data_IF_643366653300
#
_entry.id   IF_643366653300
#
_cell.length_a   1.000
_cell.length_b   1.000
_cell.length_c   1.000
_cell.angle_alpha   90.00
_cell.angle_beta   90.00
_cell.angle_gamma   90.00
#
_symmetry.space_group_name_H-M   'P 1'
#
loop_
_entity.id
_entity.type
_entity.pdbx_description
1 polymer ?
#
# COMPACT_ATOMS: atom_id res chain seq x y z
N UNK A 1 -26.83 -0.59 39.06
CA UNK A 1 -27.13 0.63 38.02
C UNK A 1 -25.76 0.59 37.08
N UNK A 2 -26.02 -0.08 36.34
CA UNK A 2 -25.18 -0.69 34.89
C UNK A 2 -25.27 1.04 33.60
N UNK A 3 -24.28 1.62 33.30
CA UNK A 3 -24.80 2.58 32.71
C UNK A 3 -24.47 2.28 31.42
N UNK A 4 -25.54 2.11 30.59
CA UNK A 4 -25.17 1.61 29.55
C UNK A 4 -24.24 3.28 28.64
N UNK A 5 -23.08 2.44 28.41
CA UNK A 5 -22.56 3.78 27.60
C UNK A 5 -23.30 3.32 26.21
N UNK A 6 -23.82 5.03 25.60
CA UNK A 6 -24.30 4.83 24.30
C UNK A 6 -23.71 4.45 23.66
N UNK A 7 -23.62 3.60 22.28
CA UNK A 7 -22.96 3.25 21.13
C UNK A 7 -22.35 4.56 20.11
N UNK A 8 -22.98 5.95 20.67
CA UNK A 8 -22.15 7.83 20.33
C UNK A 8 -21.12 7.44 21.24
N UNK A 9 -20.44 6.90 21.90
CA UNK A 9 -19.60 6.93 22.33
C UNK A 9 -18.08 6.30 22.16
N UNK A 10 -18.47 5.18 21.29
CA UNK A 10 -17.78 3.80 20.82
C UNK A 10 -17.56 4.59 19.66
N UNK A 11 -18.50 4.84 18.56
CA UNK A 11 -18.35 5.48 17.38
C UNK A 11 -17.51 6.46 17.54
N UNK A 12 -17.62 7.53 18.58
CA UNK A 12 -16.59 8.79 18.95
C UNK A 12 -15.45 8.33 18.71
N UNK A 13 -15.10 7.67 19.77
CA UNK A 13 -13.74 6.71 20.31
C UNK A 13 -12.99 5.69 18.82
N UNK A 14 -14.03 5.62 18.13
CA UNK A 14 -13.18 4.51 17.23
C UNK A 14 -12.98 6.11 15.68
N UNK A 15 -13.79 7.18 16.05
CA UNK A 15 -13.64 7.78 14.96
C UNK A 15 -12.38 8.79 15.35
N UNK A 16 -11.86 9.29 16.71
CA UNK A 16 -11.04 9.19 17.10
C UNK A 16 -9.57 8.51 17.01
N UNK A 17 -9.45 7.34 17.04
CA UNK A 17 -8.78 6.70 17.35
C UNK A 17 -8.56 6.45 15.20
N UNK A 18 -9.10 6.34 14.11
CA UNK A 18 -9.39 6.72 12.54
C UNK A 18 -8.56 8.16 12.54
N UNK A 19 -9.00 9.09 13.47
CA UNK A 19 -8.34 10.21 13.09
C UNK A 19 -6.91 10.80 13.97
N UNK A 20 -7.12 9.76 15.37
CA UNK A 20 -5.61 10.09 15.72
C UNK A 20 -4.81 8.80 15.12
N UNK A 21 -5.05 7.91 14.23
CA UNK A 21 -4.20 7.76 13.18
C UNK A 21 -3.89 8.52 11.78
N UNK A 22 -4.05 10.05 12.12
CA UNK A 22 -3.59 10.72 11.18
C UNK A 22 -2.06 10.29 11.62
N UNK A 23 -1.43 9.16 10.59
CA UNK A 23 0.13 8.87 10.64
C UNK A 23 0.63 10.45 10.79
N UNK A 24 1.09 10.97 11.19
CA UNK A 24 1.75 12.12 10.92
C UNK A 24 3.06 11.48 10.08
N UNK A 25 2.40 11.60 8.87
CA UNK A 25 3.51 11.70 7.55
C UNK A 25 4.51 12.64 8.27
N UNK A 26 5.57 12.80 8.08
CA UNK A 26 6.67 14.33 8.03
C UNK A 26 6.66 14.47 6.74
N UNK A 27 5.66 14.87 5.66
CA UNK A 27 5.20 15.60 4.70
C UNK A 27 5.79 16.73 4.96
N UNK A 28 7.15 17.13 4.17
CA UNK A 28 7.07 18.69 4.59
C UNK A 28 6.94 19.36 3.67
N UNK A 29 5.29 19.67 3.89
CA UNK A 29 4.15 21.05 3.16
C UNK A 29 4.72 21.68 2.77
N UNK A 30 6.01 22.52 3.12
CA UNK A 30 6.82 23.99 3.03
C UNK A 30 7.51 23.92 1.32
N UNK A 31 8.06 22.74 1.18
CA UNK A 31 8.92 22.38 -0.11
C UNK A 31 8.29 22.61 -1.37
N UNK A 32 8.07 23.86 -1.95
CA UNK A 32 7.50 24.51 -3.42
C UNK A 32 8.31 24.19 -4.45
N UNK A 33 8.04 23.44 -5.73
CA UNK A 33 8.92 23.10 -6.96
C UNK A 33 8.31 23.60 -7.96
N UNK A 34 8.94 23.61 -9.47
CA UNK A 34 8.08 24.36 -10.39
C UNK A 34 7.37 23.36 -10.81
N UNK A 35 7.71 21.95 -10.66
CA UNK A 35 6.88 21.08 -11.27
C UNK A 35 5.32 20.43 -9.80
N UNK A 36 5.59 20.89 -8.40
CA UNK A 36 4.49 21.01 -7.75
C UNK A 36 3.51 22.33 -8.17
N UNK A 37 4.25 23.69 -8.60
CA UNK A 37 3.07 24.51 -8.59
C UNK A 37 2.20 24.31 -10.12
N UNK A 38 3.48 23.71 -11.15
CA UNK A 38 2.59 23.52 -12.58
C UNK A 38 1.52 22.40 -12.38
N UNK A 39 1.79 20.90 -11.65
CA UNK A 39 0.36 20.08 -11.34
C UNK A 39 -0.51 21.15 -10.23
N UNK A 40 -0.71 21.69 -9.23
CA UNK A 40 -1.47 22.36 -8.50
C UNK A 40 -2.15 23.64 -9.34
N UNK A 41 -1.37 24.15 -10.26
CA UNK A 41 -2.05 25.42 -10.95
C UNK A 41 -3.46 24.73 -11.52
N UNK A 42 -3.46 23.17 -12.19
CA UNK A 42 -3.85 22.61 -12.88
C UNK A 42 -5.25 22.00 -12.31
N UNK A 43 -4.42 21.39 -10.76
CA UNK A 43 -5.47 20.47 -10.20
C UNK A 43 -5.26 21.27 -8.90
N UNK A 44 -6.01 22.16 -7.82
CA UNK A 44 -5.63 22.81 -6.90
C UNK A 44 -5.55 21.86 -5.54
N UNK A 45 -6.13 20.69 -5.95
CA UNK A 45 -6.39 20.23 -4.86
C UNK A 45 -5.69 18.58 -4.56
N UNK A 46 -4.52 18.50 -5.67
CA UNK A 46 -3.49 17.37 -6.27
C UNK A 46 -2.76 17.09 -5.07
N UNK A 47 -2.82 16.17 -4.17
CA UNK A 47 -2.07 15.59 -3.13
C UNK A 47 -0.55 15.28 -3.58
N UNK A 48 0.34 16.20 -3.85
CA UNK A 48 1.36 16.02 -4.22
C UNK A 48 2.91 16.62 -3.07
N UNK A 49 4.25 16.09 -2.72
CA UNK A 49 5.09 16.41 -2.35
C UNK A 49 6.18 16.20 -2.64
N UNK A 50 7.21 16.50 -2.09
CA UNK A 50 8.57 16.15 -2.12
C UNK A 50 9.24 15.79 -0.55
N UNK A 51 9.93 14.66 -0.54
CA UNK A 51 10.35 14.47 1.07
C UNK A 51 11.97 14.88 0.81
N UNK A 52 12.79 14.93 1.75
CA UNK A 52 13.99 15.46 2.50
C UNK A 52 15.53 15.24 1.58
N UNK A 53 15.12 13.99 0.86
CA UNK A 53 15.93 13.57 -0.14
C UNK A 53 15.77 14.02 -1.38
N UNK A 54 14.76 14.97 -1.82
CA UNK A 54 14.49 15.29 -2.92
C UNK A 54 13.54 14.67 -3.74
N UNK A 55 13.05 13.63 -3.11
CA UNK A 55 12.07 12.73 -4.60
C UNK A 55 10.76 12.81 -4.40
N UNK A 56 10.18 12.95 -5.20
CA UNK A 56 8.69 13.20 -5.12
C UNK A 56 7.66 12.13 -5.02
N UNK A 57 6.63 12.80 -4.12
CA UNK A 57 5.29 11.30 -3.38
C UNK A 57 4.20 12.09 -4.42
N UNK A 58 3.13 11.36 -4.87
CA UNK A 58 1.89 11.54 -5.56
C UNK A 58 0.64 10.57 -4.61
N UNK A 59 -0.40 11.52 -4.60
CA UNK A 59 -1.89 10.91 -3.71
C UNK A 59 -2.64 10.95 -4.53
N UNK A 60 -3.33 9.94 -3.88
CA UNK A 60 -4.47 10.11 -4.72
C UNK A 60 -6.01 9.75 -4.09
N UNK A 61 -6.86 10.34 -3.65
CA UNK A 61 -7.90 10.10 -2.64
C UNK A 61 -9.39 10.60 -3.18
N UNK A 62 -10.27 8.99 -3.75
CA UNK A 62 -11.41 9.59 -3.76
C UNK A 62 -12.01 9.79 -5.60
N UNK A 63 -12.95 10.10 -6.07
CA UNK A 63 -13.24 10.14 -7.09
C UNK A 63 -12.75 11.65 -7.36
N UNK A 64 -12.41 12.68 -6.63
CA UNK A 64 -12.13 14.05 -6.61
C UNK A 64 -11.01 14.02 -7.99
N UNK A 65 -9.83 13.12 -7.60
CA UNK A 65 -8.65 13.12 -8.15
C UNK A 65 -8.73 12.05 -9.27
N UNK A 66 -8.68 12.12 -10.58
CA UNK A 66 -8.32 11.41 -11.70
C UNK A 66 -7.17 11.19 -12.11
N UNK A 67 -6.85 10.15 -11.94
CA UNK A 67 -5.29 9.76 -12.40
C UNK A 67 -5.05 9.41 -13.68
N UNK A 68 -5.92 9.48 -14.70
CA UNK A 68 -5.86 9.90 -16.07
C UNK A 68 -5.82 11.64 -16.44
N UNK A 69 -6.31 12.70 -15.43
CA UNK A 69 -6.10 13.91 -15.42
C UNK A 69 -4.87 13.98 -15.57
N UNK A 70 -3.62 14.34 -14.19
CA UNK A 70 -2.48 14.55 -14.49
C UNK A 70 -1.50 13.64 -15.09
N UNK A 71 -1.84 12.22 -15.43
CA UNK A 71 -0.95 11.60 -15.38
C UNK A 71 -0.03 12.08 -16.92
N UNK A 72 -0.19 12.42 -17.70
CA UNK A 72 0.29 13.65 -18.66
C UNK A 72 1.24 14.24 -18.32
N UNK A 73 0.63 15.12 -17.21
CA UNK A 73 1.51 16.14 -16.42
C UNK A 73 2.82 15.63 -15.63
N UNK A 74 2.86 14.26 -15.48
CA UNK A 74 3.81 13.84 -14.25
C UNK A 74 4.66 12.91 -14.85
N UNK A 75 4.16 12.47 -16.03
CA UNK A 75 5.56 11.67 -17.31
C UNK A 75 6.72 12.54 -17.51
N UNK A 76 6.82 13.73 -17.42
CA UNK A 76 8.23 14.22 -17.47
C UNK A 76 8.61 14.17 -16.19
N UNK A 77 8.36 13.61 -15.04
CA UNK A 77 9.25 13.48 -13.59
C UNK A 77 8.83 11.88 -13.36
N UNK A 78 8.90 10.55 -14.51
CA UNK A 78 9.01 9.63 -14.15
C UNK A 78 9.75 8.54 -13.26
N UNK A 79 11.14 9.73 -13.59
CA UNK A 79 12.55 9.24 -12.55
C UNK A 79 12.81 9.68 -11.23
N UNK A 80 12.07 10.78 -10.78
CA UNK A 80 11.74 11.58 -9.79
C UNK A 80 10.65 10.89 -8.59
N UNK A 81 9.64 10.46 -9.23
CA UNK A 81 8.99 10.11 -8.06
C UNK A 81 8.90 8.79 -7.78
N UNK A 82 9.50 8.36 -6.56
CA UNK A 82 9.42 7.20 -5.86
C UNK A 82 7.90 6.77 -4.53
N UNK A 83 7.47 7.14 -4.58
CA UNK A 83 5.80 7.06 -3.68
C UNK A 83 4.77 7.10 -4.60
N UNK A 84 4.07 6.36 -4.57
CA UNK A 84 2.56 6.55 -5.23
C UNK A 84 1.48 5.82 -4.19
N UNK A 85 0.56 6.83 -3.88
CA UNK A 85 -0.05 5.96 -2.93
C UNK A 85 -1.75 6.58 -3.61
N UNK A 86 -2.51 5.33 -3.19
CA UNK A 86 -3.91 5.30 -3.73
C UNK A 86 -4.80 4.90 -2.63
N UNK A 87 -6.17 6.19 -2.16
CA UNK A 87 -7.10 5.94 -1.13
C UNK A 87 -8.19 6.04 -2.00
N UNK A 88 -9.50 5.05 -1.94
CA UNK A 88 -10.35 5.48 -2.26
C UNK A 88 -11.01 5.37 -3.38
N UNK A 89 -10.16 4.87 -4.37
CA UNK A 89 -9.99 4.84 -5.69
C UNK A 89 -10.26 3.70 -6.18
N UNK A 90 -11.75 3.99 -6.84
CA UNK A 90 -12.08 2.62 -7.16
C UNK A 90 -11.89 2.28 -8.67
N UNK A 91 -11.19 3.39 -9.81
CA UNK A 91 -10.64 2.84 -11.24
C UNK A 91 -9.58 2.34 -11.04
N UNK A 92 -9.43 1.94 -9.69
CA UNK A 92 -7.25 1.48 -9.84
C UNK A 92 -7.32 0.16 -10.71
N UNK A 93 -7.85 -0.62 -10.57
CA UNK A 93 -8.13 -2.38 -11.37
C UNK A 93 -7.97 -1.64 -12.92
N UNK A 94 -8.40 -0.38 -13.43
CA UNK A 94 -8.61 -0.33 -14.99
C UNK A 94 -6.55 0.66 -15.03
N UNK A 95 -6.84 1.83 -14.53
CA UNK A 95 -5.50 2.25 -14.79
C UNK A 95 -4.60 2.41 -14.31
N UNK A 96 -4.50 1.22 -13.61
CA UNK A 96 -2.86 1.21 -12.84
C UNK A 96 -1.50 1.22 -13.40
N UNK A 97 -2.58 0.21 -14.50
CA UNK A 97 -1.13 -0.24 -15.39
C UNK A 97 -0.46 1.05 -16.46
N UNK A 98 -0.71 2.29 -16.41
CA UNK A 98 0.11 3.58 -16.36
C UNK A 98 1.13 3.53 -15.25
N UNK A 99 1.13 3.13 -13.90
CA UNK A 99 2.20 3.10 -13.54
C UNK A 99 3.34 2.78 -13.60
N UNK A 100 3.27 1.34 -14.56
CA UNK A 100 5.15 0.97 -15.33
C UNK A 100 5.63 2.18 -15.79
N UNK A 101 5.56 3.25 -16.48
CA UNK A 101 6.47 4.11 -16.41
C UNK A 101 7.19 4.64 -15.28
N UNK A 102 7.25 4.68 -14.09
CA UNK A 102 7.65 4.67 -12.71
C UNK A 102 8.65 3.80 -12.58
N UNK A 103 9.71 4.00 -12.96
CA UNK A 103 10.82 2.64 -12.86
C UNK A 103 11.41 2.32 -11.49
N UNK A 104 11.42 3.82 -11.38
CA UNK A 104 12.15 4.33 -10.01
C UNK A 104 10.84 4.08 -8.59
N UNK A 105 9.81 3.68 -8.52
CA UNK A 105 8.53 3.44 -7.69
C UNK A 105 9.49 2.62 -6.79
N UNK A 106 9.72 2.94 -5.36
CA UNK A 106 10.35 2.59 -4.07
C UNK A 106 9.09 1.96 -3.24
N UNK A 107 8.19 3.09 -3.47
CA UNK A 107 6.57 3.04 -2.44
C UNK A 107 5.69 2.88 -3.20
N UNK A 108 4.62 1.67 -3.10
CA UNK A 108 3.36 1.53 -3.39
C UNK A 108 2.48 0.90 -2.61
N UNK A 109 1.28 2.24 -2.50
CA UNK A 109 -0.04 2.46 -1.27
C UNK A 109 -1.27 2.41 -2.30
N UNK A 110 -1.68 1.30 -2.14
CA UNK A 110 -3.06 0.82 -2.53
C UNK A 110 -4.23 0.24 -1.29
N UNK A 111 -4.55 1.49 -0.81
CA UNK A 111 -5.54 0.94 0.46
C UNK A 111 -7.39 1.49 0.26
N UNK A 112 -8.02 0.85 0.86
CA UNK A 112 -9.04 0.70 0.19
C UNK A 112 -9.73 1.16 -0.97
N UNK A 113 -9.55 0.52 -2.02
CA UNK A 113 -9.60 0.59 -3.02
C UNK A 113 -10.22 -0.62 -4.24
N UNK A 114 -11.17 -1.31 -3.23
CA UNK A 114 -11.64 -2.81 -3.80
C UNK A 114 -11.21 -3.75 -4.66
N UNK A 115 -9.44 -3.92 -4.31
CA UNK A 115 -8.78 -4.65 -5.12
C UNK A 115 -9.29 -6.27 -4.91
N UNK A 116 -9.75 -7.19 -5.73
CA UNK A 116 -9.95 -8.48 -5.56
C UNK A 116 -8.85 -9.21 -5.99
N UNK A 117 -7.78 -8.40 -6.71
CA UNK A 117 -6.53 -9.11 -7.06
C UNK A 117 -5.48 -8.58 -6.92
N UNK A 118 -3.96 -8.77 -6.97
CA UNK A 118 -2.95 -7.97 -6.81
C UNK A 118 -2.71 -8.12 -8.29
N UNK A 119 -2.67 -6.89 -9.61
CA UNK A 119 -2.32 -6.15 -10.43
C UNK A 119 -0.76 -7.11 -10.91
N UNK A 120 -1.40 -7.76 -12.07
CA UNK A 120 0.41 -8.40 -12.40
C UNK A 120 1.48 -7.45 -13.09
N UNK A 121 1.09 -6.41 -13.15
CA UNK A 121 2.47 -5.01 -13.35
C UNK A 121 2.76 -5.08 -12.35
N UNK A 122 2.49 -4.88 -11.29
CA UNK A 122 2.81 -4.71 -9.99
C UNK A 122 4.37 -5.16 -10.23
N UNK A 123 4.80 -6.85 -10.30
CA UNK A 123 5.79 -7.43 -10.68
C UNK A 123 7.10 -7.18 -11.51
N UNK A 124 6.56 -5.88 -12.15
CA UNK A 124 7.61 -5.27 -12.82
C UNK A 124 8.02 -4.10 -12.46
N UNK A 125 7.98 -3.19 -11.24
CA UNK A 125 8.42 -2.49 -10.25
C UNK A 125 9.73 -3.51 -9.47
N UNK A 126 11.36 -3.02 -10.46
CA UNK A 126 12.20 -3.80 -10.10
C UNK A 126 13.22 -3.12 -9.02
N UNK A 127 12.50 -1.57 -8.46
CA UNK A 127 12.93 -0.59 -7.45
C UNK A 127 11.74 -0.97 -6.20
N UNK A 128 11.07 -1.26 -5.92
CA UNK A 128 9.77 -1.63 -5.32
C UNK A 128 10.49 -2.23 -4.01
N UNK A 129 10.12 -1.29 -2.75
CA UNK A 129 10.78 -1.90 -1.68
C UNK A 129 9.72 -2.04 -0.30
N UNK A 130 8.96 -1.15 -0.61
CA UNK A 130 7.47 -1.01 0.06
C UNK A 130 5.93 -1.28 -0.81
N UNK A 131 5.34 -2.43 -0.69
CA UNK A 131 4.05 -2.64 -1.15
C UNK A 131 3.18 -2.83 0.02
N UNK A 132 1.85 -1.97 0.07
CA UNK A 132 1.09 -1.66 1.06
C UNK A 132 -0.41 -1.90 0.50
N UNK A 133 -1.24 -2.76 0.27
CA UNK A 133 -2.60 -3.69 0.09
C UNK A 133 -3.15 -3.60 0.89
N UNK A 134 -3.68 -2.91 2.30
CA UNK A 134 -3.94 -3.29 2.88
C UNK A 134 -5.75 -2.81 2.88
N UNK A 135 -6.83 -3.23 3.67
CA UNK A 135 -8.05 -2.86 3.31
C UNK A 135 -8.75 -2.92 2.13
N UNK A 136 -8.34 -4.66 1.55
CA UNK A 136 -8.69 -4.53 0.23
C UNK A 136 -9.41 -5.99 0.08
N UNK A 137 -10.16 -6.63 -1.27
CA UNK A 137 -10.62 -7.42 -1.49
C UNK A 137 -9.75 -8.92 -2.13
N UNK A 138 -8.57 -8.60 -1.84
CA UNK A 138 -7.29 -9.96 -2.64
C UNK A 138 -8.16 -10.50 -1.33
N UNK A 139 -7.68 -12.15 -2.67
CA UNK A 139 -7.91 -13.60 -2.16
C UNK A 139 -6.57 -14.37 -2.73
N UNK A 140 -6.48 -13.57 -3.06
CA UNK A 140 -5.14 -14.49 -3.92
C UNK A 140 -3.72 -13.91 -4.03
N UNK A 141 -2.44 -14.38 -3.18
CA UNK A 141 -1.08 -13.71 -3.75
C UNK A 141 -0.84 -14.82 -5.29
N UNK A 142 -0.17 -13.73 -6.12
CA UNK A 142 0.28 -14.82 -6.80
C UNK A 142 1.82 -15.26 -6.89
N UNK A 143 2.45 -16.06 -7.71
CA UNK A 143 3.27 -16.39 -7.33
C UNK A 143 4.56 -15.55 -7.62
N UNK A 144 3.92 -14.80 -8.87
CA UNK A 144 5.04 -13.76 -9.15
C UNK A 144 5.78 -12.76 -8.52
N UNK A 145 5.13 -12.53 -7.42
CA UNK A 145 5.49 -12.12 -5.59
C UNK A 145 6.85 -12.35 -5.77
N UNK A 146 7.87 -13.06 -6.21
CA UNK A 146 8.79 -13.49 -5.52
C UNK A 146 9.87 -12.62 -6.95
N UNK A 147 9.03 -11.70 -7.88
CA UNK A 147 9.51 -10.56 -8.54
C UNK A 147 10.06 -9.32 -7.86
N UNK A 148 9.62 -9.27 -7.25
CA UNK A 148 9.93 -7.78 -6.05
C UNK A 148 10.83 -8.19 -5.01
N UNK A 149 12.35 -8.39 -5.57
CA UNK A 149 13.40 -8.82 -5.00
C UNK A 149 13.82 -8.29 -3.85
N UNK A 150 13.70 -6.99 -4.00
CA UNK A 150 14.16 -5.60 -3.10
C UNK A 150 12.97 -5.24 -2.25
N UNK A 151 11.70 -6.02 -2.28
CA UNK A 151 10.94 -5.73 -1.59
C UNK A 151 11.07 -5.61 0.34
N UNK A 152 11.19 -4.93 1.40
CA UNK A 152 11.80 -4.66 2.00
C UNK A 152 10.17 -5.16 3.10
N UNK A 153 9.56 -4.33 2.81
CA UNK A 153 7.82 -4.47 3.65
C UNK A 153 6.75 -4.68 2.87
N UNK A 154 5.97 -5.68 2.92
CA UNK A 154 4.69 -6.04 2.40
C UNK A 154 3.58 -5.98 3.46
N UNK A 155 2.78 -5.12 3.01
CA UNK A 155 1.46 -4.99 3.77
C UNK A 155 0.17 -5.71 3.20
N UNK A 156 0.07 -6.52 4.24
CA UNK A 156 -1.73 -7.04 2.69
C UNK A 156 -2.99 -7.30 4.27
N UNK A 157 -2.40 -7.11 5.16
CA UNK A 157 -3.76 -7.17 6.49
C UNK A 157 -5.25 -6.66 5.88
N UNK A 158 -5.92 -7.16 6.72
CA UNK A 158 -7.62 -6.81 6.32
C UNK A 158 -7.81 -7.00 4.39
N UNK A 159 -7.90 -8.40 4.54
CA UNK A 159 -7.97 -8.74 2.57
C UNK A 159 -9.23 -10.42 3.61
N UNK A 160 -8.96 -11.09 2.26
CA UNK A 160 -9.43 -12.38 1.91
C UNK A 160 -8.87 -13.53 1.61
N UNK A 161 -6.93 -13.33 2.17
CA UNK A 161 -6.06 -13.78 1.50
C UNK A 161 -6.47 -15.54 2.48
N UNK A 162 -5.71 -16.46 1.78
CA UNK A 162 -6.23 -17.82 2.14
C UNK A 162 -5.00 -18.32 2.11
N UNK A 163 -3.96 -18.53 1.24
CA UNK A 163 -2.81 -19.45 1.31
C UNK A 163 -1.60 -18.03 0.46
N UNK A 164 -0.69 -18.25 1.51
CA UNK A 164 0.41 -17.46 0.19
C UNK A 164 1.29 -18.77 0.06
N UNK A 165 1.46 -18.29 -1.41
CA UNK A 165 2.73 -18.71 -2.14
C UNK A 165 4.24 -19.21 -1.69
N UNK A 166 4.80 -20.48 -1.92
CA UNK A 166 6.04 -20.50 -1.50
C UNK A 166 6.61 -19.83 -2.00
N UNK A 167 6.82 -19.23 -3.08
CA UNK A 167 7.60 -18.13 -3.60
C UNK A 167 8.16 -16.72 -2.72
N UNK A 168 6.74 -16.71 -1.62
CA UNK A 168 6.80 -15.86 -0.85
C UNK A 168 8.67 -16.01 -0.14
N UNK A 169 9.55 -16.94 0.07
CA UNK A 169 9.95 -17.60 0.76
C UNK A 169 11.43 -16.77 0.12
N UNK A 170 11.34 -16.68 -1.43
CA UNK A 170 12.59 -16.05 -2.31
C UNK A 170 12.30 -14.72 -1.88
N UNK A 171 12.07 -13.93 -1.38
CA UNK A 171 11.98 -12.58 -1.24
C UNK A 171 12.71 -12.43 0.12
N UNK A 172 14.36 -13.09 0.23
CA UNK A 172 14.92 -12.91 1.31
C UNK A 172 15.25 -11.09 1.56
N UNK A 173 14.78 -10.40 1.02
CA UNK A 173 14.86 -8.89 1.50
C UNK A 173 14.07 -8.41 2.31
N UNK A 174 13.20 -9.11 2.38
CA UNK A 174 11.55 -9.21 3.23
C UNK A 174 12.26 -9.05 5.14
N UNK A 175 11.81 -7.40 5.71
CA UNK A 175 12.01 -7.37 6.82
C UNK A 175 10.78 -7.39 8.03
N UNK A 176 9.75 -6.56 7.08
CA UNK A 176 8.35 -6.91 7.68
C UNK A 176 7.12 -7.37 6.92
N UNK A 177 6.24 -8.30 7.13
CA UNK A 177 5.81 -9.05 6.07
C UNK A 177 4.13 -9.04 7.53
N UNK A 178 3.19 -8.22 7.15
CA UNK A 178 1.65 -7.88 8.08
C UNK A 178 0.60 -8.56 6.74
N UNK A 179 0.32 -9.89 7.26
CA UNK A 179 -0.98 -9.92 6.88
C UNK A 179 -2.03 -10.78 7.92
N UNK A 180 -2.09 -9.68 8.55
CA UNK A 180 -3.60 -9.85 10.10
C UNK A 180 -4.66 -9.58 9.55
N UNK A 181 -5.92 -10.12 9.82
CA UNK A 181 -6.98 -10.22 9.40
C UNK A 181 -7.31 -10.88 8.30
N UNK A 182 -6.94 -12.05 7.73
CA UNK A 182 -7.26 -12.64 6.78
C UNK A 182 -7.65 -13.98 7.21
N UNK A 183 -7.76 -15.11 5.90
CA UNK A 183 -8.29 -16.21 5.71
C UNK A 183 -6.84 -17.01 5.81
N UNK A 184 -5.86 -16.74 6.48
CA UNK A 184 -4.88 -17.82 5.77
C UNK A 184 -4.99 -19.45 6.89
N UNK A 185 -4.94 -20.43 5.85
CA UNK A 185 -4.86 -22.19 6.27
C UNK A 185 -3.95 -22.21 6.91
N UNK A 186 -3.17 -21.82 6.49
CA UNK A 186 -1.36 -22.43 6.37
C UNK A 186 -0.28 -21.33 6.08
N UNK A 187 0.92 -21.83 6.69
CA UNK A 187 1.92 -21.36 6.10
C UNK A 187 3.05 -21.72 5.40
N UNK A 188 3.74 -21.28 4.11
CA UNK A 188 4.43 -22.75 3.53
C UNK A 188 5.91 -22.84 4.35
N UNK A 189 6.54 -23.74 4.29
CA UNK A 189 7.52 -24.01 4.94
C UNK A 189 8.73 -23.47 4.41
N UNK A 190 8.97 -22.41 3.22
CA UNK A 190 9.48 -21.62 2.79
C UNK A 190 9.77 -20.06 3.27
N UNK A 191 8.79 -20.07 4.53
CA UNK A 191 8.47 -18.73 5.12
C UNK A 191 10.02 -18.62 5.93
N UNK A 192 10.58 -19.92 6.08
CA UNK A 192 11.59 -20.03 7.06
C UNK A 192 12.90 -19.90 6.28
N UNK A 193 12.95 -19.50 5.16
CA UNK A 193 13.93 -18.78 4.26
C UNK A 193 13.89 -17.54 4.51
N UNK A 194 12.61 -16.25 4.68
CA UNK A 194 13.39 -15.27 5.46
C UNK A 194 14.25 -14.62 6.25
N UNK A 195 15.34 -14.79 6.22
CA UNK A 195 16.41 -14.51 7.05
C UNK A 195 16.50 -13.17 7.88
N UNK A 196 15.98 -12.15 7.05
CA UNK A 196 16.13 -11.00 7.68
C UNK A 196 14.68 -10.26 7.65
N UNK A 197 13.45 -11.42 8.24
CA UNK A 197 12.46 -11.03 8.34
C UNK A 197 12.74 -10.81 10.15
N UNK A 198 12.12 -9.38 10.42
CA UNK A 198 11.73 -9.15 11.99
C UNK A 198 10.51 -8.86 12.17
N UNK A 199 9.92 -8.83 11.33
CA UNK A 199 8.38 -8.64 11.91
C UNK A 199 7.40 -9.45 11.33
N UNK A 200 6.33 -10.29 11.29
CA UNK A 200 5.32 -10.96 11.01
C UNK A 200 4.37 -11.06 11.43
N UNK A 201 3.12 -10.41 11.33
CA UNK A 201 1.82 -10.12 12.24
C UNK A 201 1.02 -11.22 10.97
N UNK A 202 0.19 -12.27 12.03
CA UNK A 202 -0.73 -13.02 11.60
C UNK A 202 -1.86 -13.42 12.27
N UNK A 203 -2.19 -12.24 13.24
CA UNK A 203 -2.62 -11.62 14.65
C UNK A 203 -4.62 -11.98 13.48
N UNK A 204 -5.35 -12.43 13.91
CA UNK A 204 -7.06 -12.54 13.80
C UNK A 204 -6.97 -13.57 12.00
N UNK A 205 -6.23 -14.35 12.18
CA UNK A 205 -6.70 -15.22 11.14
C UNK A 205 -6.88 -16.45 11.57
N UNK A 206 -8.34 -16.80 11.73
CA UNK A 206 -8.93 -17.92 12.44
C UNK A 206 -8.70 -19.02 11.96
N UNK A 207 -8.55 -19.31 10.62
CA UNK A 207 -8.36 -20.85 9.83
C UNK A 207 -6.69 -21.17 10.23
N UNK A 208 -5.97 -20.52 10.39
CA UNK A 208 -4.64 -20.59 10.84
C UNK A 208 -3.99 -21.65 12.00
N UNK A 209 -4.11 -23.28 12.10
CA UNK A 209 -4.35 -24.27 13.00
C UNK A 209 -2.30 -24.17 13.68
N UNK A 210 -1.20 -23.69 12.74
CA UNK A 210 -0.23 -24.41 13.19
C UNK A 210 0.90 -23.31 12.29
N UNK A 211 2.10 -22.86 13.15
CA UNK A 211 3.14 -22.70 12.67
C UNK A 211 4.23 -23.54 11.90
N UNK A 212 4.72 -23.38 10.95
CA UNK A 212 5.62 -24.58 10.27
C UNK A 212 6.87 -24.76 10.91
#
# INVERSE_FOLDING_TARGET
MRQIIGNSQILIILFLLLVSCEIKSAENHDVKTPFMERIKNKYPNANIGVDDSGMYWLSFWGQRDSLDNWFHYVEDKEDSINKISFRYYDKISTEISHLKKFKKLETLIINECNLKEIPSFIFKFQSLENLNLKFNNISVIPKEINKLDKLIHLKLSSNHIKKIPKEIGDITSLVEFTISYNLIEELPNEISNLKNLEGLSLSNNPELKKLP
#
